data_IF_782201164155
#
_entry.id   IF_782201164155
#
_cell.length_a   1.000
_cell.length_b   1.000
_cell.length_c   1.000
_cell.angle_alpha   90.00
_cell.angle_beta   90.00
_cell.angle_gamma   90.00
#
_symmetry.space_group_name_H-M   'P 1'
#
loop_
_entity.id
_entity.type
_entity.pdbx_description
1 polymer ?
#
# COMPACT_ATOMS: atom_id res chain seq x y z
N UNK A 1 -1.81 -32.63 3.92
CA UNK A 1 -1.80 -33.02 2.56
C UNK A 1 -0.74 -32.36 2.16
N UNK A 2 0.06 -33.05 0.95
CA UNK A 2 1.29 -32.96 0.27
C UNK A 2 1.11 -32.26 -1.42
N UNK A 3 1.59 -31.31 -1.97
CA UNK A 3 1.78 -31.01 -3.24
C UNK A 3 2.89 -31.60 -3.69
N UNK A 4 3.27 -32.14 -5.04
CA UNK A 4 4.24 -32.03 -4.97
C UNK A 4 4.21 -31.88 -7.01
N UNK A 5 5.34 -31.51 -7.19
CA UNK A 5 5.32 -31.62 -9.50
C UNK A 5 6.91 -32.32 -9.74
N UNK A 6 6.72 -33.06 -10.52
CA UNK A 6 8.07 -33.64 -11.15
C UNK A 6 8.59 -32.51 -12.48
N UNK A 7 9.45 -32.33 -12.67
CA UNK A 7 9.87 -31.03 -13.67
C UNK A 7 11.55 -31.61 -14.30
N UNK A 8 11.06 -32.28 -15.18
CA UNK A 8 12.59 -33.10 -15.47
C UNK A 8 14.02 -34.00 -14.86
N UNK A 9 14.49 -33.27 -14.12
CA UNK A 9 15.21 -34.03 -13.12
C UNK A 9 15.20 -33.37 -11.77
N UNK A 10 14.16 -32.96 -11.64
CA UNK A 10 13.83 -31.76 -10.57
C UNK A 10 12.00 -32.32 -9.85
N UNK A 11 12.45 -32.87 -8.51
CA UNK A 11 11.15 -32.71 -7.92
C UNK A 11 11.15 -31.87 -6.25
N UNK A 12 9.91 -31.12 -6.41
CA UNK A 12 9.80 -29.81 -5.50
C UNK A 12 8.24 -30.48 -4.98
N UNK A 13 8.48 -30.79 -3.59
CA UNK A 13 7.43 -30.93 -2.92
C UNK A 13 7.19 -30.20 -1.49
N UNK A 14 5.84 -29.82 -1.05
CA UNK A 14 5.45 -29.26 -0.39
C UNK A 14 4.28 -29.46 0.45
N UNK A 15 4.61 -29.09 2.24
CA UNK A 15 2.87 -29.20 2.87
C UNK A 15 2.04 -28.48 2.57
N UNK A 16 0.74 -28.49 2.37
CA UNK A 16 -0.14 -27.77 2.44
C UNK A 16 -0.55 -26.67 3.06
N UNK A 17 -1.00 -26.00 3.60
CA UNK A 17 -1.27 -25.05 4.93
C UNK A 17 -2.76 -26.33 5.05
N UNK A 18 -3.21 -26.06 6.47
CA UNK A 18 -4.30 -26.44 6.60
C UNK A 18 -5.28 -25.09 6.60
N UNK A 19 -6.51 -25.62 6.33
CA UNK A 19 -7.73 -24.68 6.29
C UNK A 19 -8.02 -24.12 4.92
N UNK A 20 -9.30 -23.24 4.74
CA UNK A 20 -10.02 -23.05 3.11
C UNK A 20 -9.13 -21.82 2.94
N UNK A 21 -8.82 -20.79 1.76
CA UNK A 21 -8.37 -20.21 1.38
C UNK A 21 -9.39 -19.29 1.47
N UNK A 22 -9.08 -17.81 2.18
CA UNK A 22 -9.56 -16.85 2.15
C UNK A 22 -10.06 -16.20 0.68
N UNK A 23 -11.34 -15.77 0.69
CA UNK A 23 -11.94 -15.41 -0.37
C UNK A 23 -11.65 -13.91 -0.56
N UNK A 24 -10.58 -13.78 -1.40
CA UNK A 24 -9.71 -12.73 -1.75
C UNK A 24 -10.40 -11.55 -2.46
N UNK A 25 -12.07 -12.07 -3.23
CA UNK A 25 -12.44 -10.77 -3.83
C UNK A 25 -13.72 -9.84 -2.86
N UNK A 26 -13.50 -10.47 -1.46
CA UNK A 26 -14.05 -9.29 -0.61
C UNK A 26 -13.36 -8.84 0.12
N UNK A 27 -12.02 -8.69 0.19
CA UNK A 27 -10.69 -7.78 0.11
C UNK A 27 -10.87 -6.09 -0.55
N UNK A 28 -11.25 -6.71 -1.65
CA UNK A 28 -11.87 -5.09 -2.60
C UNK A 28 -12.40 -4.86 -2.11
N UNK A 29 -12.03 -3.28 -1.58
CA UNK A 29 -13.27 -2.09 -1.46
C UNK A 29 -14.39 -1.35 -2.65
N UNK A 30 -15.89 -1.55 -1.96
CA UNK A 30 -16.80 -1.02 -3.03
C UNK A 30 -17.29 0.49 -2.34
N UNK A 31 -17.61 1.26 -3.39
CA UNK A 31 -17.74 2.42 -3.05
C UNK A 31 -17.53 3.92 -4.18
N UNK A 32 -17.57 4.92 -4.37
CA UNK A 32 -17.33 6.07 -4.82
C UNK A 32 -15.89 5.98 -4.85
N UNK A 33 -14.85 6.02 -5.71
CA UNK A 33 -13.34 6.18 -5.43
C UNK A 33 -13.06 7.29 -5.28
N UNK A 34 -12.06 7.84 -4.83
CA UNK A 34 -11.27 8.61 -5.36
C UNK A 34 -10.07 8.31 -5.41
N UNK A 35 -9.27 8.97 -6.47
CA UNK A 35 -7.81 8.43 -6.83
C UNK A 35 -6.67 9.72 -6.89
N UNK A 36 -5.42 9.40 -6.46
CA UNK A 36 -4.27 9.66 -6.63
C UNK A 36 -3.59 9.15 -7.31
N UNK A 37 -3.31 9.98 -8.59
CA UNK A 37 -1.89 9.78 -9.23
C UNK A 37 -0.78 10.48 -8.94
N UNK A 38 0.78 9.59 -8.27
CA UNK A 38 1.28 10.39 -8.64
C UNK A 38 3.04 9.56 -9.25
N UNK A 39 4.15 10.27 -9.22
CA UNK A 39 5.34 9.56 -9.83
C UNK A 39 5.44 8.88 -8.50
N UNK A 40 5.56 7.15 -8.90
CA UNK A 40 5.97 5.68 -8.28
C UNK A 40 7.82 6.77 -7.29
N UNK A 41 8.65 6.61 -7.68
CA UNK A 41 10.05 7.51 -7.27
C UNK A 41 9.58 8.82 -6.21
N UNK A 42 9.15 9.43 -6.18
CA UNK A 42 8.59 10.65 -5.56
C UNK A 42 7.97 10.24 -4.22
N UNK A 43 7.33 9.55 -4.04
CA UNK A 43 6.03 8.40 -2.92
C UNK A 43 7.26 7.76 -2.28
N UNK A 44 8.10 6.85 -2.97
CA UNK A 44 9.03 5.80 -2.25
C UNK A 44 9.73 6.99 -1.45
N UNK A 45 10.74 7.57 -1.74
CA UNK A 45 11.64 8.37 -1.71
C UNK A 45 10.85 9.03 -0.09
N UNK A 46 9.70 9.49 -0.45
CA UNK A 46 9.05 10.58 0.91
C UNK A 46 8.61 9.17 1.73
N UNK A 47 8.43 8.28 1.55
CA UNK A 47 7.76 7.25 2.68
C UNK A 47 9.32 6.44 3.30
N UNK A 48 10.23 6.58 2.51
CA UNK A 48 11.79 5.84 3.30
C UNK A 48 11.88 6.96 3.93
N UNK A 49 12.00 8.54 3.86
CA UNK A 49 12.28 9.80 4.77
C UNK A 49 11.06 9.14 5.69
N UNK A 50 10.24 8.99 5.80
CA UNK A 50 8.89 9.03 6.75
C UNK A 50 9.46 8.04 7.67
N UNK A 51 10.23 6.77 7.15
CA UNK A 51 10.05 5.46 8.03
C UNK A 51 11.33 5.65 8.75
N UNK A 52 11.99 6.38 8.72
CA UNK A 52 13.11 7.07 10.17
C UNK A 52 12.61 6.90 11.29
N UNK A 53 11.47 7.55 11.45
CA UNK A 53 11.49 8.02 12.26
C UNK A 53 9.30 7.62 12.81
N UNK A 54 9.41 6.71 11.71
CA UNK A 54 8.28 5.71 12.04
C UNK A 54 8.85 4.57 13.60
N UNK A 55 7.23 4.45 13.91
CA UNK A 55 7.48 3.42 15.33
C UNK A 55 7.92 2.04 14.52
N UNK A 56 8.93 1.20 15.11
CA UNK A 56 9.84 0.30 14.82
C UNK A 56 8.75 -0.76 14.45
N UNK A 57 7.91 -1.10 15.29
CA UNK A 57 6.95 -2.40 15.72
C UNK A 57 5.86 -2.33 14.56
N UNK A 58 4.89 -0.99 14.47
CA UNK A 58 3.66 -0.90 13.93
C UNK A 58 4.20 -0.22 12.49
N UNK A 59 5.07 0.75 12.35
CA UNK A 59 5.39 1.73 11.26
C UNK A 59 4.48 2.21 10.06
N UNK A 60 3.51 2.70 11.49
CA UNK A 60 2.54 3.51 11.23
C UNK A 60 2.43 5.17 9.83
N UNK A 61 2.43 5.20 8.94
CA UNK A 61 2.25 6.29 8.62
C UNK A 61 0.71 6.81 8.30
N UNK A 62 0.50 7.98 8.61
CA UNK A 62 -1.02 8.96 8.27
C UNK A 62 -0.81 9.74 6.82
N UNK A 63 -1.33 9.43 5.69
CA UNK A 63 -2.25 10.15 4.54
C UNK A 63 -3.30 10.83 4.87
N UNK A 64 -3.19 12.49 5.27
CA UNK A 64 -3.57 13.02 4.88
C UNK A 64 -4.10 13.88 3.71
N UNK A 65 -4.98 13.67 2.96
CA UNK A 65 -5.20 14.21 1.50
C UNK A 65 -6.02 15.14 1.27
N UNK A 66 -5.55 16.03 0.66
CA UNK A 66 -6.48 17.17 0.44
C UNK A 66 -6.34 17.61 -1.03
N UNK A 67 -7.06 18.45 -1.92
CA UNK A 67 -6.65 18.71 -3.34
C UNK A 67 -5.45 19.08 -3.39
N UNK A 68 -5.25 18.45 -4.50
CA UNK A 68 -3.66 18.45 -4.97
C UNK A 68 -2.52 18.10 -4.13
N UNK A 69 -2.80 17.69 -2.98
CA UNK A 69 -1.95 17.55 -1.96
C UNK A 69 -1.84 16.12 -0.97
N UNK A 70 -1.19 15.84 -1.00
CA UNK A 70 -0.26 14.82 0.04
C UNK A 70 0.69 14.96 0.79
N UNK A 71 -0.41 14.79 2.38
CA UNK A 71 0.49 15.13 3.53
C UNK A 71 1.02 13.76 4.13
N UNK A 72 2.57 13.24 4.68
CA UNK A 72 2.89 12.32 5.02
C UNK A 72 3.11 12.63 6.40
N UNK A 73 2.70 11.94 7.40
CA UNK A 73 2.94 12.31 8.76
C UNK A 73 3.29 10.85 9.59
N UNK A 74 4.45 10.64 10.01
CA UNK A 74 4.78 9.37 11.09
C UNK A 74 5.65 9.69 11.96
N UNK A 75 4.96 9.31 13.57
CA UNK A 75 5.98 9.14 14.67
C UNK A 75 6.30 7.74 15.32
N UNK A 76 7.70 7.83 16.28
CA UNK A 76 7.67 6.85 17.31
C UNK A 76 7.36 7.53 18.50
N UNK A 77 7.61 6.19 19.37
CA UNK A 77 7.24 6.76 20.82
C UNK A 77 7.63 8.09 21.98
N UNK A 78 8.80 8.03 21.29
CA UNK A 78 9.98 9.32 21.35
C UNK A 78 9.24 10.68 21.24
N UNK A 79 7.89 10.64 20.30
CA UNK A 79 7.42 11.76 20.01
C UNK A 79 7.79 12.53 19.05
N UNK A 80 9.24 12.12 18.47
CA UNK A 80 9.81 12.44 17.48
C UNK A 80 8.38 12.41 15.86
N UNK A 81 8.89 13.12 15.26
CA UNK A 81 7.29 13.45 14.08
C UNK A 81 8.30 13.78 12.22
N UNK A 82 7.86 12.83 11.90
CA UNK A 82 8.55 13.18 10.53
C UNK A 82 7.28 13.80 9.43
N UNK A 83 7.38 14.96 9.04
CA UNK A 83 6.33 15.46 8.01
C UNK A 83 6.63 15.28 6.75
N UNK A 84 5.82 14.90 5.75
CA UNK A 84 6.56 15.58 4.16
C UNK A 84 5.28 15.56 3.34
N UNK A 85 5.15 16.66 2.63
CA UNK A 85 4.30 17.73 1.98
C UNK A 85 4.70 17.12 0.18
N UNK A 86 3.54 16.57 -0.04
CA UNK A 86 3.75 16.15 -2.10
C UNK A 86 2.78 16.94 -2.77
N UNK A 87 3.53 17.68 -3.61
CA UNK A 87 1.60 17.59 -4.62
C UNK A 87 1.73 16.46 -5.68
N UNK A 88 0.53 16.48 -6.00
CA UNK A 88 -0.22 14.95 -6.13
C UNK A 88 -1.48 15.59 -6.90
N UNK A 89 -1.69 14.34 -8.05
CA UNK A 89 -3.20 14.87 -8.63
C UNK A 89 -4.15 13.84 -7.73
N UNK A 90 -4.88 14.85 -7.02
CA UNK A 90 -6.14 14.79 -6.28
C UNK A 90 -6.92 15.43 -6.01
N UNK A 91 -8.39 14.78 -6.91
CA UNK A 91 -9.23 15.51 -6.50
C UNK A 91 -10.73 15.73 -5.80
N UNK A 92 -10.41 14.25 -5.50
CA UNK A 92 -11.19 13.69 -4.21
C UNK A 92 -11.37 14.66 -2.67
N UNK A 93 -12.81 14.15 -2.18
CA UNK A 93 -12.44 14.90 -0.48
C UNK A 93 -11.73 14.71 0.10
N UNK A 94 -11.27 15.74 1.24
CA UNK A 94 -9.98 15.39 1.83
C UNK A 94 -10.12 14.43 3.13
N UNK A 95 -9.35 13.05 3.02
CA UNK A 95 -9.17 12.06 3.50
C UNK A 95 -8.03 11.99 4.37
N UNK A 96 -8.08 11.37 5.75
CA UNK A 96 -7.41 10.50 6.61
C UNK A 96 -7.21 9.29 6.58
N UNK A 97 -6.08 8.74 6.27
CA UNK A 97 -5.88 7.07 6.54
C UNK A 97 -4.93 6.66 7.06
N UNK A 98 -4.70 5.70 7.54
CA UNK A 98 -2.92 4.90 7.93
C UNK A 98 -2.91 3.83 7.24
N UNK A 99 -1.37 3.93 7.02
CA UNK A 99 -0.71 2.59 6.54
C UNK A 99 0.55 2.29 7.47
N UNK A 100 0.48 0.45 6.69
CA UNK A 100 1.92 0.42 7.23
C UNK A 100 2.87 0.71 5.60
N UNK A 101 4.27 1.72 6.06
CA UNK A 101 4.82 1.70 5.28
C UNK A 101 5.56 0.33 4.83
N UNK A 102 6.07 -0.76 5.35
CA UNK A 102 7.09 -1.49 4.78
C UNK A 102 5.89 -1.98 3.77
N UNK A 103 4.94 -2.40 3.80
CA UNK A 103 3.50 -2.63 2.66
C UNK A 103 3.55 -1.72 1.80
N UNK A 104 3.63 -0.37 1.99
CA UNK A 104 3.67 0.56 0.57
C UNK A 104 4.76 0.25 -0.07
N UNK A 105 5.88 0.25 0.77
CA UNK A 105 7.21 0.08 0.10
C UNK A 105 7.43 -1.28 -0.86
N UNK A 106 6.90 -2.38 -0.39
CA UNK A 106 6.91 -3.27 -0.73
C UNK A 106 6.52 -3.63 -2.30
N UNK A 107 4.97 -2.81 -2.73
CA UNK A 107 4.63 -2.75 -3.54
C UNK A 107 4.85 -1.80 -4.64
N UNK A 108 5.30 -0.61 -3.94
CA UNK A 108 6.34 0.15 -4.83
C UNK A 108 7.53 -0.15 -5.35
N UNK A 109 8.17 -0.87 -4.48
CA UNK A 109 9.32 -2.18 -4.94
C UNK A 109 9.15 -2.73 -6.37
N UNK A 110 8.26 -3.61 -5.79
CA UNK A 110 7.00 -4.40 -7.51
C UNK A 110 6.51 -3.78 -8.69
N UNK A 111 6.66 -2.64 -8.61
CA UNK A 111 5.83 -1.58 -9.37
C UNK A 111 6.67 -1.78 -10.42
N UNK A 112 6.19 -1.44 -12.21
CA UNK A 112 7.42 -1.61 -12.98
C UNK A 112 7.47 0.32 -13.60
N UNK A 113 5.88 0.62 -13.67
CA UNK A 113 5.62 1.88 -14.53
C UNK A 113 6.17 2.74 -13.08
N UNK A 114 6.69 4.13 -13.45
CA UNK A 114 7.42 5.62 -13.67
C UNK A 114 5.96 6.43 -12.41
N UNK A 115 4.52 5.88 -13.16
CA UNK A 115 3.49 6.49 -12.20
C UNK A 115 2.79 5.30 -11.76
N UNK A 116 2.52 5.85 -10.39
CA UNK A 116 1.17 4.92 -9.48
C UNK A 116 0.03 5.27 -9.08
N UNK A 117 -1.07 5.10 -9.28
CA UNK A 117 -2.50 5.18 -9.03
C UNK A 117 -3.13 4.41 -7.63
N UNK A 118 -3.12 5.81 -6.80
CA UNK A 118 -3.86 4.81 -5.24
C UNK A 118 -5.51 5.42 -5.22
N UNK A 119 -5.93 4.05 -4.89
CA UNK A 119 -7.44 4.26 -5.31
C UNK A 119 -8.14 4.12 -3.63
N UNK A 120 -8.90 5.07 -3.52
CA UNK A 120 -9.53 5.35 -2.12
C UNK A 120 -10.63 5.18 -1.82
N UNK A 121 -11.17 4.15 -1.29
CA UNK A 121 -12.87 4.03 -0.97
C UNK A 121 -13.55 5.02 0.49
N UNK A 122 -12.60 5.33 1.26
CA UNK A 122 -13.06 6.10 2.70
C UNK A 122 -11.77 5.43 3.68
N UNK A 123 -12.18 6.46 5.08
CA UNK A 123 -11.34 6.08 5.78
C UNK A 123 -10.61 5.14 6.34
N UNK A 124 -11.80 3.75 6.38
CA UNK A 124 -11.76 2.64 6.74
C UNK A 124 -11.59 1.43 5.43
N UNK A 125 -11.33 2.12 4.47
CA UNK A 125 -11.52 0.70 3.33
C UNK A 125 -10.14 0.70 2.77
N UNK A 126 -9.94 -0.83 2.13
CA UNK A 126 -8.75 -0.86 1.70
C UNK A 126 -8.36 0.28 0.59
N UNK A 127 -6.94 0.21 0.68
CA UNK A 127 -6.41 1.15 -0.75
C UNK A 127 -6.00 -0.16 -1.85
N UNK A 128 -6.66 0.25 -3.19
CA UNK A 128 -6.27 -0.30 -4.34
C UNK A 128 -4.58 0.53 -4.43
N UNK A 129 -3.60 -0.33 -4.84
CA UNK A 129 -2.66 0.13 -5.63
C UNK A 129 -2.24 -0.11 -7.40
N UNK A 130 -2.47 0.70 -8.16
CA UNK A 130 -2.42 -0.14 -9.62
C UNK A 130 -1.51 0.56 -10.56
N UNK A 131 -0.73 0.26 -11.91
CA UNK A 131 -0.36 0.67 -12.58
C UNK A 131 -1.39 1.73 -13.46
N UNK A 132 -0.96 2.55 -13.84
CA UNK A 132 -1.77 3.48 -14.87
C UNK A 132 -2.05 2.23 -16.69
N UNK A 133 -1.03 1.88 -17.08
CA UNK A 133 -0.96 1.00 -17.61
C UNK A 133 -0.50 -0.52 -18.01
N UNK A 134 -1.41 -1.48 -16.79
CA UNK A 134 -1.36 -2.69 -16.48
C UNK A 134 -2.29 -3.02 -15.63
N UNK A 135 -3.62 -3.36 -16.73
CA UNK A 135 -5.34 -3.83 -15.78
C UNK A 135 -4.60 -4.74 -15.07
N UNK A 136 -3.95 -5.50 -15.35
CA UNK A 136 -3.67 -7.62 -15.17
C UNK A 136 -3.18 -7.34 -13.52
N UNK A 137 -2.91 -6.43 -12.79
CA UNK A 137 -2.28 -6.35 -11.45
C UNK A 137 -2.94 -5.70 -10.45
N UNK A 138 -3.18 -5.93 -9.55
CA UNK A 138 -3.65 -4.61 -8.46
C UNK A 138 -3.10 -4.95 -7.12
N UNK A 139 -2.82 -4.48 -6.41
CA UNK A 139 -2.47 -4.37 -4.82
C UNK A 139 -3.21 -3.88 -3.69
N UNK A 140 -3.57 -4.51 -3.11
CA UNK A 140 -4.52 -4.32 -2.13
C UNK A 140 -4.11 -3.68 -1.13
N UNK A 141 -3.86 -2.67 -0.45
CA UNK A 141 -3.45 -2.29 1.18
C UNK A 141 -4.86 -1.85 2.05
N UNK A 142 -4.64 -3.15 3.40
CA UNK A 142 -5.28 -2.75 4.61
C UNK A 142 -5.08 -1.53 5.25
N UNK A 143 -6.01 -0.54 5.63
CA UNK A 143 -5.83 0.53 6.67
C UNK A 143 -5.66 -0.01 7.68
N UNK A 144 -4.66 1.06 8.34
CA UNK A 144 -4.61 0.47 10.09
C UNK A 144 -4.75 1.90 10.76
N UNK A 145 -5.14 1.96 11.97
CA UNK A 145 -5.89 2.76 13.00
C UNK A 145 -4.54 3.05 13.86
N UNK A 146 -4.25 4.50 13.76
CA UNK A 146 -2.78 5.54 14.00
C UNK A 146 -3.18 6.26 14.97
#
# INVERSE_FOLDING_TARGET
SYFSIKFSNLQFSTKLIDGKYPDYEKVFPSGDPSTLSIKKEKLQLALSRASVLSNEKYRGVRFALSKDSLKLTANNPEQELAEEVLEVDYKGSPLEIGFNIGYLLDVLGSVESTDVELVFYGEDSSCIIKEPSLESEVYVIMPMRL
#
